data_IF_530836547107
#
_entry.id   IF_530836547107
#
_cell.length_a   1.000
_cell.length_b   1.000
_cell.length_c   1.000
_cell.angle_alpha   90.00
_cell.angle_beta   90.00
_cell.angle_gamma   90.00
#
_symmetry.space_group_name_H-M   'P 1'
#
loop_
_entity.id
_entity.type
_entity.pdbx_description
1 polymer ?
#
# COMPACT_ATOMS: atom_id res chain seq x y z
N UNK A 1 -65.12 7.21 60.00
CA UNK A 1 -65.70 7.49 58.54
C UNK A 1 -64.79 7.87 57.92
N UNK A 2 -63.83 7.69 56.08
CA UNK A 2 -63.16 8.60 55.55
C UNK A 2 -61.79 8.85 55.94
N UNK A 3 -60.64 8.07 55.20
CA UNK A 3 -59.68 8.12 54.53
C UNK A 3 -59.11 9.74 53.61
N UNK A 4 -58.00 9.98 53.53
CA UNK A 4 -57.07 9.27 52.27
C UNK A 4 -55.75 9.43 52.79
N UNK A 5 -54.50 8.82 52.99
CA UNK A 5 -53.95 7.90 51.78
C UNK A 5 -52.65 8.96 50.88
N UNK A 6 -51.24 8.88 51.46
CA UNK A 6 -50.60 8.93 50.92
C UNK A 6 -49.27 8.40 50.93
N UNK A 7 -49.26 7.44 49.83
CA UNK A 7 -48.07 6.50 49.73
C UNK A 7 -47.14 6.55 48.72
N UNK A 8 -46.03 7.02 48.79
CA UNK A 8 -44.77 6.91 47.91
C UNK A 8 -44.21 5.37 48.05
N UNK A 9 -44.24 4.81 47.18
CA UNK A 9 -43.58 3.53 46.89
C UNK A 9 -41.99 3.85 46.42
N UNK A 10 -40.82 3.82 46.99
CA UNK A 10 -39.65 3.21 46.13
C UNK A 10 -39.38 2.20 46.24
N UNK A 11 -39.09 2.11 44.73
CA UNK A 11 -38.80 0.16 44.29
C UNK A 11 -37.07 0.44 43.24
N UNK A 12 -36.31 0.07 43.83
CA UNK A 12 -34.52 0.57 43.49
C UNK A 12 -35.23 -0.77 42.00
N UNK A 13 -34.51 -0.62 41.06
CA UNK A 13 -33.83 -1.42 40.24
C UNK A 13 -32.37 -1.36 39.39
N UNK A 14 -31.23 -1.84 39.69
CA UNK A 14 -30.67 -2.14 38.88
C UNK A 14 -30.36 -2.23 37.73
N UNK A 15 -28.58 -1.90 37.39
CA UNK A 15 -27.71 -1.91 36.90
C UNK A 15 -27.97 -2.88 35.13
N UNK A 16 -28.32 -2.68 34.03
CA UNK A 16 -27.99 -2.55 32.87
C UNK A 16 -26.95 -2.02 32.12
N UNK A 17 -25.58 -2.52 32.53
CA UNK A 17 -24.84 -2.44 31.37
C UNK A 17 -24.85 -3.62 30.18
N UNK A 18 -25.18 -2.33 29.03
CA UNK A 18 -25.32 -2.61 27.90
C UNK A 18 -23.65 -2.50 27.05
N UNK A 19 -23.21 -3.86 27.74
CA UNK A 19 -21.66 -4.30 26.83
C UNK A 19 -22.46 -4.30 25.27
N UNK A 20 -22.38 -3.30 24.30
CA UNK A 20 -22.75 -3.42 22.71
C UNK A 20 -20.76 -4.05 22.17
N UNK A 21 -21.09 -5.49 22.34
CA UNK A 21 -20.00 -6.58 21.20
C UNK A 21 -20.64 -6.15 20.09
N UNK A 22 -19.54 -5.48 19.05
CA UNK A 22 -19.96 -5.27 17.98
C UNK A 22 -19.39 -5.97 17.57
N UNK A 23 -19.90 -7.22 17.54
CA UNK A 23 -19.88 -8.54 16.50
C UNK A 23 -19.66 -8.62 15.13
N UNK A 24 -18.31 -8.00 14.58
CA UNK A 24 -18.40 -7.62 13.14
C UNK A 24 -18.08 -8.74 12.26
N UNK A 25 -19.15 -9.49 11.98
CA UNK A 25 -19.33 -10.84 11.23
C UNK A 25 -19.45 -9.91 9.62
N UNK A 26 -18.50 -9.45 9.10
CA UNK A 26 -18.95 -9.29 8.24
C UNK A 26 -18.10 -9.84 6.68
N UNK A 27 -18.54 -11.13 6.60
CA UNK A 27 -18.85 -11.91 5.43
C UNK A 27 -19.36 -11.69 4.58
N UNK A 28 -19.97 -10.35 4.39
CA UNK A 28 -21.04 -10.55 3.40
C UNK A 28 -20.68 -9.90 1.77
N UNK A 29 -21.33 -10.39 0.52
CA UNK A 29 -20.86 -10.65 -0.07
C UNK A 29 -20.50 -9.19 -1.21
N UNK A 30 -20.62 -8.04 -0.48
CA UNK A 30 -20.23 -6.57 -0.78
C UNK A 30 -18.65 -6.75 -0.28
N UNK A 31 -18.08 -7.27 0.21
CA UNK A 31 -16.46 -7.30 0.56
C UNK A 31 -15.73 -6.97 -0.47
N UNK A 32 -16.26 -7.79 -1.33
CA UNK A 32 -15.41 -8.18 -2.82
C UNK A 32 -15.54 -6.79 -3.39
N UNK A 33 -16.42 -5.83 -3.44
CA UNK A 33 -16.69 -4.71 -4.16
C UNK A 33 -15.30 -3.69 -3.70
N UNK A 34 -14.91 -4.04 -2.43
CA UNK A 34 -14.11 -3.10 -1.74
C UNK A 34 -13.20 -3.47 -2.09
N UNK A 35 -12.39 -4.67 -2.58
CA UNK A 35 -10.88 -4.59 -3.26
C UNK A 35 -10.86 -4.00 -4.68
N UNK A 36 -10.92 -3.23 -4.79
CA UNK A 36 -11.08 -2.30 -5.99
C UNK A 36 -9.99 -2.69 -7.19
N UNK A 37 -8.49 -2.07 -6.25
CA UNK A 37 -7.50 -1.84 -6.81
C UNK A 37 -6.71 -2.71 -7.27
N UNK A 38 -7.36 -4.18 -7.85
CA UNK A 38 -6.81 -5.27 -8.26
C UNK A 38 -6.64 -4.87 -9.71
N UNK A 39 -7.81 -4.37 -10.08
CA UNK A 39 -7.38 -4.18 -11.62
C UNK A 39 -6.47 -2.82 -12.11
N UNK A 40 -6.23 -2.46 -11.01
CA UNK A 40 -5.06 -1.52 -11.05
C UNK A 40 -3.43 -1.46 -11.27
N UNK A 41 -3.82 -2.88 -10.77
CA UNK A 41 -2.08 -3.24 -10.38
C UNK A 41 -1.44 -3.47 -11.75
N UNK A 42 -0.30 -3.14 -12.07
CA UNK A 42 0.25 -4.00 -13.34
C UNK A 42 1.17 -5.00 -13.42
N UNK A 43 0.26 -6.34 -13.09
CA UNK A 43 0.88 -7.62 -13.29
C UNK A 43 2.26 -8.09 -13.77
N UNK A 44 1.72 -7.48 -14.87
CA UNK A 44 2.81 -7.81 -16.23
C UNK A 44 4.51 -7.44 -15.24
N UNK A 45 4.46 -6.53 -15.00
CA UNK A 45 5.68 -5.59 -14.41
C UNK A 45 5.54 -5.78 -12.68
N UNK A 46 4.94 -6.57 -12.02
CA UNK A 46 5.63 -6.65 -10.51
C UNK A 46 6.77 -7.72 -10.38
N UNK A 47 7.56 -7.09 -9.67
CA UNK A 47 8.79 -7.80 -9.48
C UNK A 47 9.10 -8.39 -7.87
N UNK A 48 9.85 -9.22 -8.01
CA UNK A 48 9.73 -10.11 -6.38
C UNK A 48 11.39 -9.96 -6.29
N UNK A 49 11.84 -9.79 -5.48
CA UNK A 49 13.28 -9.52 -4.91
C UNK A 49 13.33 -11.20 -3.74
N UNK A 50 14.07 -11.86 -3.96
CA UNK A 50 14.25 -13.53 -3.36
C UNK A 50 12.86 -14.06 -3.32
N UNK A 51 12.30 -14.61 -4.62
CA UNK A 51 11.44 -15.17 -4.57
C UNK A 51 11.91 -16.83 -5.38
N UNK A 52 11.53 -17.53 -4.78
CA UNK A 52 11.92 -19.04 -5.40
C UNK A 52 11.95 -19.76 -7.01
N UNK A 53 10.31 -19.25 -7.17
CA UNK A 53 10.07 -19.20 -8.62
C UNK A 53 9.61 -17.76 -8.95
N UNK A 54 10.35 -17.72 -10.52
CA UNK A 54 10.70 -16.54 -11.10
C UNK A 54 8.78 -16.11 -11.46
N UNK A 55 8.43 -14.94 -11.07
CA UNK A 55 6.62 -14.44 -11.19
C UNK A 55 6.13 -15.15 -10.30
N UNK A 56 6.24 -16.23 -9.23
CA UNK A 56 5.38 -16.65 -8.39
C UNK A 56 4.58 -15.20 -7.70
N UNK A 57 5.36 -14.11 -7.65
CA UNK A 57 4.70 -12.93 -7.11
C UNK A 57 3.74 -12.63 -7.37
N UNK A 58 3.72 -12.56 -8.67
CA UNK A 58 2.40 -12.22 -10.11
C UNK A 58 1.27 -12.99 -9.63
N UNK A 59 1.20 -14.51 -9.04
CA UNK A 59 0.02 -14.89 -8.88
C UNK A 59 -0.55 -14.71 -7.50
N UNK A 60 0.05 -13.88 -6.49
CA UNK A 60 -0.92 -14.07 -4.87
C UNK A 60 -1.89 -12.46 -5.39
N UNK A 61 -1.40 -11.84 -6.67
CA UNK A 61 -2.82 -10.67 -6.58
C UNK A 61 -4.08 -11.80 -7.16
N UNK A 62 -4.97 -11.78 -6.75
CA UNK A 62 -6.18 -12.30 -7.02
C UNK A 62 -7.24 -11.84 -7.04
N UNK A 63 -8.58 -12.20 -7.51
CA UNK A 63 -9.79 -11.41 -7.09
C UNK A 63 -9.91 -12.20 -5.44
N UNK A 64 -11.08 -11.41 -4.91
CA UNK A 64 -11.82 -11.69 -3.76
C UNK A 64 -12.15 -13.32 -3.94
N UNK A 65 -12.79 -13.51 -4.72
CA UNK A 65 -13.17 -15.11 -4.60
C UNK A 65 -12.29 -16.06 -4.81
N UNK A 66 -11.02 -15.48 -4.86
CA UNK A 66 -9.99 -16.75 -5.36
C UNK A 66 -8.73 -16.54 -4.08
N UNK A 67 -9.26 -15.79 -3.06
CA UNK A 67 -8.85 -15.84 -1.52
C UNK A 67 -8.02 -16.71 -0.83
N UNK A 68 -9.37 -17.58 -1.23
CA UNK A 68 -9.23 -18.90 -0.45
C UNK A 68 -7.87 -19.84 -0.96
N UNK A 69 -7.97 -19.55 -2.24
CA UNK A 69 -7.21 -20.89 -3.17
C UNK A 69 -5.50 -20.13 -2.84
N UNK A 70 -4.86 -21.76 -2.19
CA UNK A 70 -3.71 -21.96 -1.77
C UNK A 70 -2.77 -22.41 -2.69
N UNK A 71 -3.46 -22.69 -3.63
CA UNK A 71 -2.68 -23.79 -5.35
C UNK A 71 -1.45 -22.63 -5.78
N UNK A 72 -1.89 -21.15 -5.55
CA UNK A 72 -0.47 -20.13 -6.13
C UNK A 72 -0.30 -19.36 -4.75
N UNK A 73 1.37 -19.43 -4.80
CA UNK A 73 1.74 -18.48 -4.15
C UNK A 73 3.50 -17.93 -4.38
N UNK A 74 3.61 -17.27 -3.37
CA UNK A 74 5.27 -16.39 -3.65
C UNK A 74 5.85 -17.00 -2.34
N UNK A 75 7.10 -17.57 -2.66
CA UNK A 75 7.93 -18.70 -1.40
C UNK A 75 9.02 -18.17 -1.72
N UNK A 76 9.99 -17.54 -0.73
CA UNK A 76 11.59 -17.16 -0.26
C UNK A 76 12.05 -18.01 -0.88
N UNK A 77 13.52 -18.20 -1.69
CA UNK A 77 14.07 -19.07 -1.99
C UNK A 77 15.75 -18.98 -0.60
N UNK A 78 15.94 -18.19 -0.49
CA UNK A 78 17.06 -18.35 0.86
C UNK A 78 16.73 -18.18 1.81
N UNK A 79 15.80 -17.25 2.45
CA UNK A 79 15.87 -16.90 3.67
C UNK A 79 14.33 -16.25 3.93
N UNK A 80 13.60 -16.01 5.14
CA UNK A 80 12.36 -15.52 5.07
C UNK A 80 11.98 -14.27 4.88
N UNK A 81 12.92 -13.11 3.95
CA UNK A 81 13.33 -11.72 3.63
C UNK A 81 12.31 -11.66 1.87
N UNK A 82 11.49 -11.27 2.02
CA UNK A 82 10.80 -10.99 0.60
C UNK A 82 10.70 -9.57 0.42
N UNK A 83 11.01 -8.95 -1.14
CA UNK A 83 10.42 -7.54 -1.14
C UNK A 83 9.92 -7.83 -2.41
N UNK A 84 8.86 -7.09 -2.52
CA UNK A 84 7.54 -6.86 -3.85
C UNK A 84 7.54 -5.78 -4.28
N UNK A 85 7.58 -5.57 -5.44
CA UNK A 85 7.42 -4.53 -6.12
C UNK A 85 6.28 -4.07 -6.65
N UNK A 86 4.95 -3.06 -6.78
CA UNK A 86 3.96 -3.01 -7.11
C UNK A 86 3.73 -2.21 -8.32
N UNK A 87 3.94 -2.26 -9.30
CA UNK A 87 3.70 -1.03 -10.25
C UNK A 87 1.88 -0.68 -10.09
N UNK A 88 1.62 0.22 -10.53
CA UNK A 88 0.06 0.59 -11.04
C UNK A 88 -0.01 1.37 -11.93
N UNK A 89 -0.93 1.04 -12.72
CA UNK A 89 -1.64 2.07 -14.02
C UNK A 89 -2.00 2.99 -13.49
N UNK A 90 -2.72 3.18 -12.14
CA UNK A 90 -3.02 4.74 -11.82
C UNK A 90 -2.57 5.10 -10.71
N UNK A 91 -3.32 6.69 -10.22
CA UNK A 91 -2.96 7.16 -9.23
C UNK A 91 -3.82 6.39 -7.99
N UNK A 92 -3.39 5.40 -6.63
CA UNK A 92 -4.29 4.49 -5.79
C UNK A 92 -3.78 6.05 -4.65
N UNK A 93 -4.79 6.07 -4.10
CA UNK A 93 -5.06 6.12 -2.77
C UNK A 93 -5.31 5.33 -2.14
N UNK A 94 -4.11 4.40 -1.07
CA UNK A 94 -4.61 3.28 -0.43
C UNK A 94 -5.49 3.25 0.89
N UNK A 95 -6.11 2.43 1.22
CA UNK A 95 -6.95 2.41 2.65
C UNK A 95 -6.46 1.19 3.58
N UNK A 96 -6.22 -0.04 2.82
CA UNK A 96 -5.79 -1.19 3.55
C UNK A 96 -5.12 -1.95 2.59
N UNK A 97 -4.58 -2.74 3.42
CA UNK A 97 -3.98 -4.17 2.59
C UNK A 97 -4.17 -4.69 3.40
N UNK A 98 -4.91 -6.18 2.59
CA UNK A 98 -5.08 -7.85 3.61
C UNK A 98 -4.19 -8.37 2.58
N UNK A 99 -3.18 -9.02 4.29
CA UNK A 99 -2.27 -10.26 3.57
C UNK A 99 -2.59 -11.87 4.26
N UNK A 100 -1.95 -12.55 3.21
CA UNK A 100 -2.48 -14.21 4.16
C UNK A 100 -1.44 -14.73 3.56
N UNK A 101 -0.78 -14.79 4.45
CA UNK A 101 0.56 -15.64 4.98
C UNK A 101 0.10 -17.43 5.16
N UNK A 102 -1.07 -17.62 4.83
CA UNK A 102 -1.13 -19.08 5.41
C UNK A 102 -1.18 -19.53 6.60
N UNK A 103 -1.41 -21.07 6.93
CA UNK A 103 -1.30 -21.53 8.18
C UNK A 103 0.27 -21.58 8.53
N UNK A 104 0.78 -21.36 10.14
CA UNK A 104 2.10 -21.95 10.53
C UNK A 104 3.41 -20.68 10.43
N UNK A 105 4.89 -21.08 10.66
CA UNK A 105 5.47 -20.40 10.95
C UNK A 105 5.97 -19.27 9.64
N UNK A 106 5.95 -20.10 8.36
CA UNK A 106 6.23 -19.41 6.98
C UNK A 106 5.45 -18.04 6.93
N UNK A 107 4.48 -18.07 7.55
CA UNK A 107 3.67 -16.56 7.91
C UNK A 107 4.41 -15.40 7.97
N UNK A 108 5.09 -14.46 7.35
CA UNK A 108 5.44 -13.42 7.67
C UNK A 108 4.74 -12.45 8.52
N UNK A 109 5.90 -11.74 9.94
CA UNK A 109 5.38 -11.41 10.99
C UNK A 109 5.47 -10.36 10.99
N UNK A 110 6.25 -9.05 9.89
CA UNK A 110 6.48 -8.22 9.61
C UNK A 110 6.08 -7.42 8.54
N UNK A 111 5.64 -6.91 7.99
CA UNK A 111 5.37 -5.93 6.84
C UNK A 111 5.83 -4.67 6.74
N UNK A 112 7.10 -4.10 5.85
CA UNK A 112 7.16 -2.84 5.74
C UNK A 112 6.36 -1.65 4.40
N UNK A 113 5.61 -1.07 4.20
CA UNK A 113 5.81 -1.02 3.12
C UNK A 113 6.18 0.96 2.73
N UNK A 114 6.68 0.92 1.57
CA UNK A 114 7.58 2.53 0.84
C UNK A 114 6.46 2.70 -0.11
N UNK A 115 6.40 3.83 -0.43
CA UNK A 115 5.38 4.36 -2.00
C UNK A 115 6.28 5.18 -2.99
N UNK A 116 6.30 5.10 -4.41
CA UNK A 116 6.76 6.27 -4.85
C UNK A 116 8.47 5.80 -5.11
N UNK A 117 8.97 4.57 -4.46
CA UNK A 117 10.23 4.01 -4.75
C UNK A 117 10.68 2.96 -5.31
N UNK A 118 11.68 3.00 -6.20
CA UNK A 118 12.29 2.02 -7.14
C UNK A 118 13.66 1.92 -6.65
N UNK A 119 13.78 2.20 -5.76
CA UNK A 119 15.36 2.14 -4.90
C UNK A 119 15.44 1.04 -3.45
N UNK A 120 14.32 0.15 -3.49
CA UNK A 120 14.27 -0.47 -2.22
C UNK A 120 14.38 -1.73 -2.58
N UNK A 121 15.80 -1.86 -1.95
CA UNK A 121 16.37 -3.40 -2.31
C UNK A 121 16.41 -3.68 -0.30
N UNK A 122 17.36 -5.22 -0.46
CA UNK A 122 17.37 -5.77 0.81
C UNK A 122 18.50 -4.84 2.05
N UNK A 123 19.42 -3.85 1.40
CA UNK A 123 21.02 -3.32 1.97
C UNK A 123 20.04 -2.13 2.20
N UNK A 124 19.13 -1.51 1.62
CA UNK A 124 17.98 -0.11 1.85
C UNK A 124 17.18 0.24 2.61
N UNK A 125 16.43 -1.24 2.49
CA UNK A 125 14.89 -1.54 3.07
C UNK A 125 15.06 -1.21 4.80
N UNK A 126 16.23 -1.70 5.67
CA UNK A 126 16.12 -1.58 6.81
C UNK A 126 16.92 0.03 7.53
N UNK A 127 17.74 0.47 6.04
CA UNK A 127 18.24 2.10 6.93
C UNK A 127 17.05 2.98 6.08
N UNK A 128 16.29 2.68 5.57
CA UNK A 128 15.14 3.66 4.64
C UNK A 128 13.82 3.61 5.77
N UNK A 129 13.54 5.07 6.38
CA UNK A 129 12.31 4.88 6.68
C UNK A 129 11.14 4.62 6.30
N UNK A 130 10.08 3.41 6.83
CA UNK A 130 9.29 2.93 5.94
C UNK A 130 7.69 4.06 5.74
N UNK A 131 7.18 4.00 4.55
CA UNK A 131 6.05 4.97 4.70
C UNK A 131 4.83 4.75 6.32
N UNK A 132 5.04 3.25 6.21
CA UNK A 132 4.31 2.40 7.73
C UNK A 132 4.90 1.17 7.74
N UNK A 133 4.40 0.64 8.77
CA UNK A 133 5.02 -0.80 8.99
C UNK A 133 4.27 -1.53 9.69
N UNK A 134 3.33 -2.81 9.91
CA UNK A 134 2.65 -3.29 10.26
C UNK A 134 3.43 -4.74 11.14
N UNK A 135 2.82 -4.70 12.78
CA UNK A 135 3.08 -6.20 12.59
C UNK A 135 1.85 -7.38 12.25
N UNK A 136 1.90 -8.74 11.89
CA UNK A 136 1.20 -9.15 10.97
C UNK A 136 0.75 -10.37 11.67
N UNK A 137 -0.32 -10.99 11.60
CA UNK A 137 -1.41 -12.00 12.31
C UNK A 137 -1.08 -13.06 12.03
N UNK A 138 -0.21 -13.86 13.01
CA UNK A 138 -0.52 -15.36 12.70
C UNK A 138 -1.93 -16.19 12.56
N UNK A 139 -1.83 -17.78 12.06
CA UNK A 139 -3.12 -18.12 12.12
C UNK A 139 -4.33 -17.91 11.43
N UNK A 140 -4.39 -16.71 10.33
CA UNK A 140 -5.10 -16.67 9.55
C UNK A 140 -6.39 -17.79 9.36
N UNK A 141 -7.34 -17.73 9.73
CA UNK A 141 -8.35 -18.80 9.37
C UNK A 141 -8.46 -18.56 7.57
N UNK A 142 -8.31 -20.00 6.81
CA UNK A 142 -8.58 -20.48 5.73
C UNK A 142 -9.71 -19.69 4.82
N UNK A 143 -9.44 -19.02 3.90
CA UNK A 143 -10.51 -17.67 3.25
C UNK A 143 -11.30 -16.48 4.00
N UNK A 144 -10.57 -16.33 5.43
CA UNK A 144 -10.67 -14.95 6.24
C UNK A 144 -9.27 -14.42 5.80
N UNK A 145 -8.90 -12.59 5.96
CA UNK A 145 -8.02 -12.02 5.63
C UNK A 145 -7.61 -10.93 6.90
N UNK A 146 -6.89 -10.97 7.00
CA UNK A 146 -6.08 -9.72 8.12
C UNK A 146 -6.05 -8.68 7.21
N UNK A 147 -6.65 -7.92 7.40
CA UNK A 147 -6.97 -5.94 7.37
C UNK A 147 -5.85 -5.16 8.14
N UNK A 148 -4.90 -4.55 7.16
CA UNK A 148 -4.24 -3.85 7.69
C UNK A 148 -4.23 -2.18 7.11
N UNK A 149 -4.69 -1.51 8.50
CA UNK A 149 -5.31 -0.04 7.91
C UNK A 149 -4.10 0.67 7.59
N UNK A 150 -4.36 1.21 6.89
CA UNK A 150 -3.01 2.41 6.50
C UNK A 150 -3.45 3.64 6.74
N UNK A 151 -2.57 4.88 7.13
CA UNK A 151 -2.28 5.94 7.28
C UNK A 151 -2.66 6.85 5.78
N UNK A 152 -4.23 6.78 5.23
CA UNK A 152 -4.74 7.04 4.05
C UNK A 152 -3.57 8.57 3.95
N UNK A 153 -3.54 9.57 4.54
CA UNK A 153 -3.17 10.61 4.44
C UNK A 153 -1.54 10.28 3.80
N UNK A 154 -0.61 9.77 4.42
CA UNK A 154 1.23 9.21 3.64
C UNK A 154 0.77 8.10 2.61
N UNK A 155 -0.52 7.78 2.12
CA UNK A 155 -0.95 6.41 1.36
C UNK A 155 -1.61 7.19 0.28
N UNK A 156 -1.49 8.67 -0.19
CA UNK A 156 -2.07 9.56 -1.63
C UNK A 156 -0.88 9.09 -2.63
N UNK A 157 -1.81 8.96 -3.86
CA UNK A 157 -1.18 9.64 -5.43
C UNK A 157 -0.19 8.90 -5.42
N UNK A 158 -0.46 7.17 -4.85
CA UNK A 158 0.68 6.01 -5.25
C UNK A 158 0.92 6.05 -6.73
N UNK A 159 1.74 5.66 -7.57
CA UNK A 159 1.99 5.09 -8.51
C UNK A 159 2.95 3.59 -8.61
N UNK A 160 3.97 3.26 -7.82
CA UNK A 160 4.43 2.44 -7.18
C UNK A 160 4.19 2.08 -5.57
N UNK A 161 4.05 0.50 -5.00
CA UNK A 161 4.04 0.56 -3.95
C UNK A 161 5.10 -0.75 -3.65
N UNK A 162 6.28 -0.72 -2.83
CA UNK A 162 7.22 -1.94 -2.34
C UNK A 162 6.27 -2.18 -0.81
N UNK A 163 6.28 -3.76 -0.62
CA UNK A 163 5.85 -4.35 0.61
C UNK A 163 7.43 -4.92 0.78
N UNK A 164 7.66 -4.59 1.67
CA UNK A 164 9.00 -5.74 2.81
C UNK A 164 8.72 -6.85 3.60
N UNK A 165 9.44 -7.80 3.71
CA UNK A 165 8.43 -8.51 4.54
C UNK A 165 9.82 -9.25 5.11
N UNK A 166 10.87 -8.22 6.28
CA UNK A 166 12.06 -8.69 7.04
C UNK A 166 11.88 -10.18 7.44
N UNK A 167 10.87 -10.46 8.14
CA UNK A 167 10.72 -11.78 9.19
C UNK A 167 9.48 -12.91 9.24
N UNK A 168 9.82 -13.84 8.92
CA UNK A 168 8.17 -14.52 9.71
C UNK A 168 7.91 -14.80 11.08
N UNK A 169 7.19 -15.89 11.42
CA UNK A 169 7.05 -16.51 12.60
C UNK A 169 7.64 -17.61 13.10
N UNK A 170 9.00 -18.03 12.76
CA UNK A 170 9.90 -19.12 12.90
C UNK A 170 10.74 -20.42 11.68
N UNK A 171 10.38 -19.85 10.64
CA UNK A 171 10.52 -21.08 9.84
C UNK A 171 11.80 -20.36 8.68
N UNK A 172 12.36 -20.74 8.01
CA UNK A 172 13.82 -20.41 7.14
C UNK A 172 13.01 -19.83 6.11
N UNK A 173 11.92 -19.94 5.65
CA UNK A 173 11.73 -19.33 4.53
C UNK A 173 9.96 -18.66 4.86
N UNK A 174 9.29 -17.46 4.09
CA UNK A 174 8.49 -16.75 4.03
C UNK A 174 7.36 -17.20 2.96
N UNK A 175 6.03 -17.31 3.43
CA UNK A 175 5.17 -17.48 2.28
C UNK A 175 4.17 -16.64 2.23
N UNK A 176 3.69 -16.38 0.97
CA UNK A 176 2.46 -15.61 0.84
C UNK A 176 1.53 -16.10 0.06
N UNK A 177 0.41 -16.32 0.32
CA UNK A 177 -0.84 -17.08 -1.08
C UNK A 177 -1.49 -15.82 -1.64
N UNK A 178 -1.95 -14.37 -0.72
CA UNK A 178 -2.68 -13.36 -1.10
C UNK A 178 -2.51 -12.14 -0.78
N UNK A 179 -2.37 -10.74 -1.44
CA UNK A 179 -1.93 -9.62 -1.10
C UNK A 179 -3.94 -9.38 -1.82
N UNK A 180 -3.73 -8.30 -0.62
CA UNK A 180 -5.42 -7.45 -1.43
C UNK A 180 -5.21 -5.79 -1.31
N UNK A 181 -5.54 -5.29 -1.94
CA UNK A 181 -5.16 -4.00 -2.03
C UNK A 181 -6.97 -3.00 -2.02
N UNK A 182 -6.72 -2.29 -0.99
CA UNK A 182 -8.17 -1.47 -0.68
C UNK A 182 -8.47 0.12 -0.68
N UNK A 183 -8.82 0.28 -1.46
CA UNK A 183 -8.91 2.13 -1.42
C UNK A 183 -9.10 2.50 -2.75
N UNK A 184 -9.12 3.51 -3.52
CA UNK A 184 -9.84 4.66 -4.61
C UNK A 184 -7.78 4.70 -5.55
N UNK A 185 -8.79 4.82 -6.43
CA UNK A 185 -7.61 5.01 -7.85
C UNK A 185 -8.10 6.32 -8.54
N UNK A 186 -7.64 7.07 -9.34
CA UNK A 186 -7.95 8.11 -10.21
C UNK A 186 -6.79 7.66 -11.55
N UNK A 187 -7.38 7.94 -12.72
CA UNK A 187 -7.50 8.18 -13.70
C UNK A 187 -5.85 8.90 -14.20
N UNK A 188 -4.58 8.76 -14.12
CA UNK A 188 -3.78 9.10 -14.54
C UNK A 188 -3.74 9.63 -16.21
N UNK A 189 -4.27 11.10 -16.15
CA UNK A 189 -4.03 11.85 -17.45
C UNK A 189 -2.46 12.05 -18.08
N UNK A 190 -2.31 11.43 -19.13
CA UNK A 190 -0.92 11.69 -19.67
C UNK A 190 -1.32 12.60 -20.47
N UNK A 191 -1.55 13.80 -20.29
CA UNK A 191 -1.22 15.07 -20.47
C UNK A 191 0.79 14.71 -21.16
N UNK A 192 1.22 14.92 -22.22
CA UNK A 192 2.53 14.96 -21.85
C UNK A 192 2.73 16.20 -21.91
N UNK A 193 3.53 16.82 -20.81
CA UNK A 193 4.28 18.12 -20.68
C UNK A 193 5.07 18.43 -21.44
N UNK A 194 4.67 19.29 -22.88
CA UNK A 194 5.67 19.37 -23.92
C UNK A 194 5.99 20.68 -22.93
N UNK A 195 7.32 20.73 -22.20
CA UNK A 195 7.95 21.91 -21.89
C UNK A 195 8.79 22.53 -23.38
N UNK A 196 8.02 22.99 -24.09
CA UNK A 196 9.06 24.04 -25.05
C UNK A 196 9.73 24.84 -24.35
N UNK A 197 10.49 24.48 -23.76
CA UNK A 197 11.87 25.76 -23.30
C UNK A 197 11.95 26.23 -24.53
N UNK A 198 11.53 27.50 -24.34
CA UNK A 198 11.41 28.37 -25.93
C UNK A 198 12.67 28.98 -25.37
N UNK A 199 13.68 28.23 -26.02
CA UNK A 199 15.41 29.25 -26.49
C UNK A 199 14.86 29.59 -27.80
N UNK A 200 14.01 30.82 -27.72
CA UNK A 200 14.03 32.56 -28.55
C UNK A 200 15.55 33.00 -27.74
N UNK A 201 16.08 32.70 -28.69
CA UNK A 201 17.77 33.44 -28.15
C UNK A 201 16.69 35.21 -28.73
N UNK A 202 16.88 36.06 -27.48
CA UNK A 202 16.71 37.13 -27.64
C UNK A 202 17.82 37.85 -28.93
N UNK A 203 17.36 38.57 -29.88
CA UNK A 203 18.98 39.35 -30.55
C UNK A 203 19.81 40.80 -30.02
N UNK A 204 18.83 40.66 -28.67
CA UNK A 204 19.31 41.68 -28.04
C UNK A 204 20.65 41.81 -27.30
N UNK A 205 21.44 40.48 -27.06
CA UNK A 205 22.40 40.61 -25.99
C UNK A 205 23.69 40.91 -26.25
N UNK A 206 24.09 40.76 -27.88
CA UNK A 206 25.18 41.40 -28.49
C UNK A 206 25.61 42.80 -28.44
N UNK A 207 26.09 43.41 -27.08
CA UNK A 207 26.93 44.58 -27.42
C UNK A 207 28.39 43.94 -27.44
N UNK A 208 28.58 44.27 -29.01
CA UNK A 208 29.84 44.16 -28.96
C UNK A 208 30.96 45.49 -29.02
N UNK A 209 31.64 45.32 -27.95
CA UNK A 209 32.62 46.64 -27.47
C UNK A 209 33.48 46.51 -28.85
N UNK A 210 32.90 47.84 -29.81
CA UNK A 210 33.62 48.38 -30.93
C UNK A 210 34.97 48.85 -29.87
N UNK A 211 35.95 48.36 -29.75
CA UNK A 211 37.25 48.99 -29.81
C UNK A 211 37.87 50.32 -31.11
N UNK A 212 37.29 51.32 -30.17
CA UNK A 212 38.01 52.54 -30.96
C UNK A 212 40.13 52.73 -31.39
N UNK A 213 40.61 52.12 -32.52
CA UNK A 213 41.52 51.89 -32.85
C UNK A 213 41.31 53.48 -33.70
N UNK A 214 42.72 54.47 -33.48
CA UNK A 214 42.86 55.88 -34.48
C UNK A 214 43.89 55.20 -35.44
N UNK A 215 44.01 55.84 -36.34
CA UNK A 215 44.49 56.25 -37.25
C UNK A 215 44.41 56.20 -38.54
N UNK A 216 44.24 57.31 -39.72
CA UNK A 216 45.38 57.91 -40.56
C UNK A 216 44.51 59.52 -40.88
N UNK A 217 45.62 60.48 -40.92
CA UNK A 217 46.31 60.92 -42.13
C UNK A 217 45.57 62.22 -43.33
N UNK A 218 46.30 63.30 -43.02
CA UNK A 218 47.34 63.86 -43.95
C UNK A 218 45.86 64.34 -44.85
N UNK A 219 45.66 65.33 -44.87
CA UNK A 219 46.00 66.72 -45.82
C UNK A 219 46.28 68.32 -45.09
#
# INVERSE_FOLDING_TARGET
MSHCRDEHHDHDHDDHSHDHGHDHDHDGPDRGAEYTLYKQIDIDNVRCLNESMEGAAKTVFKTWEQRADLTKYVESDADEQLIINIPFTASIKLKSIAIFGGPGDKTPSRMKAYINRDDVDFDTADTTEPTQEWELVRDVPKGQLAEYPTRIAKFSNIRNLTLYFPENFGDDISRIYYIGLKGEWMEINKDPIITIYELAANPSDHKAKAERFAGQMIQ
#
